data_IF_178115902622
#
_entry.id   IF_178115902622
#
_cell.length_a   1.000
_cell.length_b   1.000
_cell.length_c   1.000
_cell.angle_alpha   90.00
_cell.angle_beta   90.00
_cell.angle_gamma   90.00
#
_symmetry.space_group_name_H-M   'P 1'
#
loop_
_entity.id
_entity.type
_entity.pdbx_description
1 polymer ?
#
# COMPACT_ATOMS: atom_id res chain seq x y z
N UNK A 1 38.65 29.30 -20.82
CA UNK A 1 38.43 28.59 -21.34
C UNK A 1 39.26 27.48 -22.42
N UNK A 2 39.92 26.97 -22.10
CA UNK A 2 40.35 25.76 -22.96
C UNK A 2 39.47 24.71 -23.69
N UNK A 3 39.61 24.42 -24.22
CA UNK A 3 39.03 23.16 -25.13
C UNK A 3 39.84 22.00 -24.78
N UNK A 4 39.41 20.78 -24.11
CA UNK A 4 39.87 19.98 -23.99
C UNK A 4 38.86 18.89 -24.75
N UNK A 5 39.70 19.01 -25.88
CA UNK A 5 39.01 17.51 -27.13
C UNK A 5 40.32 17.08 -26.80
N UNK A 6 40.50 16.41 -25.45
CA UNK A 6 41.32 14.76 -25.24
C UNK A 6 40.84 13.90 -25.99
N UNK A 7 41.51 13.41 -26.96
CA UNK A 7 40.89 12.20 -27.32
C UNK A 7 41.37 10.60 -26.38
N UNK A 8 40.57 10.21 -25.69
CA UNK A 8 40.76 9.19 -24.81
C UNK A 8 39.86 9.49 -23.71
N UNK A 9 39.44 10.51 -23.29
CA UNK A 9 38.38 10.77 -22.04
C UNK A 9 37.12 9.75 -22.05
N UNK A 10 37.08 9.05 -21.23
CA UNK A 10 35.41 8.44 -21.28
C UNK A 10 34.48 9.02 -20.52
N UNK A 11 33.67 9.84 -20.95
CA UNK A 11 32.96 10.71 -20.30
C UNK A 11 31.59 9.96 -19.80
N UNK A 12 30.94 9.73 -18.92
CA UNK A 12 30.26 9.09 -18.33
C UNK A 12 30.05 8.58 -16.50
N UNK A 13 29.45 8.80 -16.03
CA UNK A 13 29.09 7.94 -14.51
C UNK A 13 28.71 6.42 -14.24
N UNK A 14 30.03 5.25 -13.99
CA UNK A 14 30.09 4.13 -14.58
C UNK A 14 28.63 3.39 -13.79
N UNK A 15 28.08 2.52 -15.05
CA UNK A 15 26.61 2.12 -14.47
C UNK A 15 25.63 3.24 -15.46
N UNK A 16 25.78 4.04 -15.59
CA UNK A 16 24.92 4.59 -16.51
C UNK A 16 24.96 5.20 -17.98
N UNK A 17 26.41 5.28 -18.03
CA UNK A 17 27.34 5.32 -19.62
C UNK A 17 26.86 4.03 -20.43
N UNK A 18 26.43 4.93 -21.45
CA UNK A 18 25.81 3.86 -22.69
C UNK A 18 27.16 2.59 -23.15
N UNK A 19 26.67 1.34 -24.07
CA UNK A 19 28.31 0.94 -24.20
C UNK A 19 29.02 1.87 -25.31
N UNK A 20 28.65 2.28 -26.18
CA UNK A 20 29.39 3.59 -27.54
C UNK A 20 29.91 4.41 -26.38
N UNK A 21 29.51 4.63 -25.62
CA UNK A 21 30.52 5.97 -24.81
C UNK A 21 31.86 5.04 -24.23
N UNK A 22 31.84 4.12 -23.62
CA UNK A 22 33.01 3.02 -23.48
C UNK A 22 33.83 2.70 -24.48
N UNK A 23 33.23 2.38 -26.00
CA UNK A 23 34.01 2.27 -27.48
C UNK A 23 34.49 3.35 -27.74
N UNK A 24 33.96 4.46 -27.37
CA UNK A 24 34.37 5.56 -28.14
C UNK A 24 33.80 5.47 -29.42
N UNK A 25 32.54 5.07 -29.89
CA UNK A 25 31.65 4.95 -31.11
C UNK A 25 31.31 6.47 -31.02
N UNK A 26 31.07 6.86 -32.45
CA UNK A 26 29.64 8.02 -32.43
C UNK A 26 28.51 8.10 -31.43
N UNK A 27 28.30 9.47 -30.95
CA UNK A 27 27.40 9.62 -29.80
C UNK A 27 25.86 9.88 -30.82
N UNK A 28 24.70 9.44 -30.49
CA UNK A 28 23.05 9.85 -30.94
C UNK A 28 22.23 10.28 -29.54
N UNK A 29 21.11 10.76 -29.92
CA UNK A 29 20.34 11.11 -29.29
C UNK A 29 19.53 9.85 -28.47
N UNK A 30 20.18 8.49 -28.60
CA UNK A 30 19.90 7.03 -28.42
C UNK A 30 20.87 6.85 -27.37
N UNK A 31 21.87 7.67 -26.93
CA UNK A 31 22.87 7.60 -25.93
C UNK A 31 22.16 8.09 -24.50
N UNK A 32 21.51 8.82 -25.18
CA UNK A 32 20.68 9.85 -23.59
C UNK A 32 19.56 8.44 -23.49
N UNK A 33 18.84 7.61 -24.25
CA UNK A 33 17.88 7.21 -23.99
C UNK A 33 18.24 5.61 -23.22
N UNK A 34 19.48 5.38 -22.80
CA UNK A 34 20.17 4.57 -22.21
C UNK A 34 20.48 4.84 -20.95
N UNK A 35 20.73 6.60 -20.99
CA UNK A 35 20.45 6.73 -19.27
C UNK A 35 19.35 7.12 -18.78
N UNK A 36 18.50 7.08 -19.25
CA UNK A 36 16.78 7.43 -19.39
C UNK A 36 17.16 5.45 -18.38
N UNK A 37 16.96 4.80 -19.26
CA UNK A 37 16.94 2.99 -18.70
C UNK A 37 17.66 3.02 -17.44
N UNK A 38 19.38 3.33 -17.51
CA UNK A 38 19.77 3.24 -16.14
C UNK A 38 19.36 3.90 -15.45
N UNK A 39 19.16 5.20 -15.52
CA UNK A 39 18.04 6.06 -14.38
C UNK A 39 16.71 5.06 -13.63
N UNK A 40 15.90 4.75 -14.16
CA UNK A 40 15.02 4.14 -14.29
C UNK A 40 15.57 2.59 -13.78
N UNK A 41 16.31 2.06 -14.51
CA UNK A 41 17.07 0.71 -13.46
C UNK A 41 17.37 1.36 -11.77
N UNK A 42 17.96 2.38 -11.40
CA UNK A 42 18.47 2.50 -10.73
C UNK A 42 17.38 2.97 -9.31
N UNK A 43 16.08 3.61 -9.88
CA UNK A 43 15.38 4.36 -9.07
C UNK A 43 14.57 2.67 -8.53
N UNK A 44 14.65 1.94 -9.43
CA UNK A 44 13.59 0.25 -8.94
C UNK A 44 14.40 -0.04 -7.86
N UNK A 45 15.56 -0.38 -8.46
CA UNK A 45 16.80 -1.64 -7.76
C UNK A 45 17.49 -0.41 -6.52
N UNK A 46 17.81 0.73 -6.33
CA UNK A 46 18.58 1.26 -5.37
C UNK A 46 20.51 1.36 -5.86
N UNK A 47 20.54 0.56 -6.91
CA UNK A 47 22.55 0.60 -7.31
C UNK A 47 21.79 0.49 -8.67
N UNK A 48 23.18 0.80 -9.49
CA UNK A 48 23.56 1.27 -11.22
C UNK A 48 23.87 -0.07 -11.44
N UNK A 49 22.66 0.14 -12.75
CA UNK A 49 23.23 -1.54 -13.86
C UNK A 49 24.61 -1.70 -13.59
N UNK A 50 24.62 -3.14 -13.29
CA UNK A 50 26.03 -3.79 -13.66
C UNK A 50 26.06 -4.55 -14.95
N UNK A 51 27.41 -5.21 -15.13
CA UNK A 51 27.47 -6.20 -16.48
C UNK A 51 26.69 -7.46 -16.09
N UNK A 52 25.68 -7.71 -16.98
CA UNK A 52 24.87 -8.69 -16.91
C UNK A 52 23.35 -8.22 -15.86
N UNK A 53 22.85 -6.87 -15.89
CA UNK A 53 21.55 -6.87 -14.82
C UNK A 53 20.08 -7.83 -15.81
N UNK A 54 20.04 -7.98 -14.98
CA UNK A 54 18.84 -9.09 -14.62
C UNK A 54 17.70 -8.02 -14.15
N UNK A 55 16.67 -7.76 -14.41
CA UNK A 55 15.39 -7.59 -13.71
C UNK A 55 14.68 -8.70 -13.91
N UNK A 56 15.07 -9.15 -12.36
CA UNK A 56 14.35 -10.23 -12.13
C UNK A 56 13.21 -9.52 -11.43
N UNK A 57 12.41 -10.57 -10.25
CA UNK A 57 10.72 -10.18 -9.96
C UNK A 57 10.83 -8.82 -9.27
N UNK A 58 11.22 -8.45 -9.15
CA UNK A 58 11.29 -6.77 -8.08
C UNK A 58 10.94 -5.76 -8.53
N UNK A 59 11.04 -5.04 -9.98
CA UNK A 59 10.34 -4.08 -10.64
C UNK A 59 8.81 -3.86 -10.15
N UNK A 60 8.48 -4.65 -9.86
CA UNK A 60 6.63 -4.47 -9.54
C UNK A 60 6.13 -5.15 -10.85
N UNK A 61 6.41 -4.18 -11.86
CA UNK A 61 5.62 -4.69 -13.44
C UNK A 61 6.63 -5.58 -14.49
N UNK A 62 5.81 -6.03 -15.16
CA UNK A 62 6.79 -6.71 -16.17
C UNK A 62 6.73 -5.64 -17.36
N UNK A 63 5.67 -5.08 -17.31
CA UNK A 63 5.53 -3.48 -18.42
C UNK A 63 7.13 -2.62 -18.40
N UNK A 64 7.50 -2.12 -16.90
CA UNK A 64 8.03 -1.18 -16.89
C UNK A 64 9.40 -1.93 -16.89
N UNK A 65 9.71 -3.23 -16.62
CA UNK A 65 10.93 -3.93 -16.81
C UNK A 65 11.20 -4.04 -18.71
N UNK A 66 10.39 -4.23 -19.52
CA UNK A 66 10.01 -4.12 -21.23
C UNK A 66 11.20 -2.41 -21.20
N UNK A 67 10.53 -1.64 -21.00
CA UNK A 67 10.50 -0.53 -21.17
C UNK A 67 12.26 -0.05 -20.88
N UNK A 68 12.78 -0.28 -19.55
CA UNK A 68 14.05 -0.64 -18.80
C UNK A 68 14.75 -1.12 -20.07
N UNK A 69 14.38 -2.74 -20.52
CA UNK A 69 15.54 -3.48 -21.58
C UNK A 69 15.04 -2.26 -23.14
N UNK A 70 13.97 -1.59 -23.46
CA UNK A 70 14.12 -1.16 -24.37
C UNK A 70 14.83 -0.03 -24.26
N UNK A 71 14.98 0.73 -23.40
CA UNK A 71 15.51 1.61 -23.30
C UNK A 71 17.98 1.26 -23.40
N UNK A 72 17.86 0.05 -22.63
CA UNK A 72 19.08 -0.47 -22.39
C UNK A 72 19.63 -1.54 -23.40
N UNK A 73 19.31 -1.67 -24.37
CA UNK A 73 19.51 -2.44 -25.10
C UNK A 73 21.24 -2.32 -25.65
N UNK A 74 22.03 -3.39 -25.91
CA UNK A 74 23.51 -2.85 -26.39
C UNK A 74 23.58 -2.20 -27.71
N UNK A 75 22.75 -2.31 -28.42
CA UNK A 75 22.48 -2.23 -30.01
C UNK A 75 21.93 -0.58 -30.43
N UNK A 76 21.97 -0.06 -30.10
CA UNK A 76 21.43 1.56 -30.50
C UNK A 76 19.57 1.33 -31.48
N UNK A 77 20.09 0.37 -32.34
CA UNK A 77 18.85 0.20 -33.09
C UNK A 77 18.31 -0.78 -32.19
N UNK A 78 18.37 -1.44 -31.30
CA UNK A 78 17.60 -2.39 -30.47
C UNK A 78 16.91 -1.32 -29.55
N UNK A 79 17.01 0.00 -29.26
CA UNK A 79 16.64 1.27 -27.74
C UNK A 79 15.90 1.85 -28.69
N UNK A 80 14.69 2.51 -27.35
CA UNK A 80 13.66 3.49 -28.09
C UNK A 80 14.31 4.52 -29.13
N UNK A 81 14.08 5.32 -30.34
CA UNK A 81 14.73 6.36 -30.95
C UNK A 81 14.87 7.51 -30.62
N UNK A 82 14.02 7.89 -29.66
CA UNK A 82 14.85 9.12 -28.38
C UNK A 82 14.00 9.40 -27.38
N UNK A 83 14.35 9.94 -26.61
CA UNK A 83 13.54 10.28 -25.25
C UNK A 83 12.07 10.36 -25.34
N UNK A 84 11.12 10.88 -26.41
CA UNK A 84 9.94 11.42 -26.51
C UNK A 84 9.03 10.17 -26.72
N UNK A 85 9.62 8.88 -27.04
CA UNK A 85 9.21 7.80 -27.47
C UNK A 85 9.29 6.69 -25.64
N UNK A 86 10.26 6.79 -25.09
CA UNK A 86 10.33 6.46 -23.61
C UNK A 86 9.53 7.42 -22.80
N UNK A 87 9.14 8.53 -22.96
CA UNK A 87 7.62 9.42 -22.50
C UNK A 87 7.09 8.88 -22.73
N UNK A 88 6.63 8.64 -24.28
CA UNK A 88 5.17 7.70 -24.99
C UNK A 88 4.59 6.36 -23.74
N UNK A 89 5.81 5.64 -23.59
CA UNK A 89 5.58 4.25 -23.33
C UNK A 89 5.08 4.02 -21.83
N UNK A 90 6.06 4.89 -21.13
CA UNK A 90 5.68 5.54 -19.60
C UNK A 90 4.16 6.23 -19.46
N UNK A 91 4.22 6.87 -20.33
CA UNK A 91 2.69 7.34 -20.15
C UNK A 91 1.47 6.31 -20.49
N UNK A 92 1.58 5.46 -21.45
CA UNK A 92 0.77 4.61 -21.99
C UNK A 92 0.87 3.40 -20.80
N UNK A 93 2.00 3.10 -20.00
CA UNK A 93 2.13 2.18 -18.98
C UNK A 93 1.13 2.98 -17.83
N UNK A 94 1.57 4.39 -17.77
CA UNK A 94 0.68 5.45 -16.30
C UNK A 94 -0.45 4.50 -16.75
N UNK A 95 -0.97 4.93 -17.74
CA UNK A 95 -2.49 4.69 -18.32
C UNK A 95 -3.01 2.79 -18.15
N UNK A 96 -2.16 2.59 -18.41
CA UNK A 96 -2.45 1.44 -18.08
C UNK A 96 -2.49 0.50 -16.57
N UNK A 97 -1.67 1.18 -15.91
CA UNK A 97 -1.98 1.35 -14.70
C UNK A 97 -3.06 2.20 -13.91
N UNK A 98 -3.21 2.86 -14.02
CA UNK A 98 -3.78 3.53 -13.43
C UNK A 98 -5.97 3.16 -14.00
N UNK A 99 -6.02 2.05 -15.09
CA UNK A 99 -7.11 1.56 -15.69
C UNK A 99 -6.95 0.13 -14.97
N UNK A 100 -5.82 -0.41 -14.35
CA UNK A 100 -5.52 -1.61 -13.51
C UNK A 100 -5.72 -1.15 -12.27
N UNK A 101 -5.77 0.32 -11.77
CA UNK A 101 -5.78 0.65 -10.53
C UNK A 101 -6.86 1.32 -10.40
N UNK A 102 -7.96 1.57 -11.44
CA UNK A 102 -9.38 1.59 -11.40
C UNK A 102 -10.34 0.62 -10.92
N UNK A 103 -9.75 -0.30 -10.01
CA UNK A 103 -9.91 -0.97 -9.56
C UNK A 103 -10.45 -0.42 -8.13
N UNK A 104 -11.19 0.27 -8.12
CA UNK A 104 -12.11 1.02 -6.97
C UNK A 104 -11.39 0.93 -5.83
N UNK A 105 -10.00 1.75 -5.00
CA UNK A 105 -9.62 1.76 -3.96
C UNK A 105 -10.57 1.42 -3.30
N UNK A 106 -10.48 0.56 -2.31
CA UNK A 106 -10.88 0.27 -1.14
C UNK A 106 -10.69 1.44 -0.08
N UNK A 107 -11.49 2.10 0.37
CA UNK A 107 -11.13 3.05 1.28
C UNK A 107 -11.92 2.61 3.10
N UNK A 108 -11.39 2.48 3.77
CA UNK A 108 -12.07 1.92 5.35
C UNK A 108 -11.43 2.88 6.56
N UNK A 109 -12.44 2.94 6.96
CA UNK A 109 -11.87 4.58 8.19
C UNK A 109 -12.63 3.83 9.32
N UNK A 110 -11.09 3.62 10.28
CA UNK A 110 -11.26 2.62 11.33
C UNK A 110 -11.80 4.21 12.41
N UNK A 111 -12.71 4.38 13.94
CA UNK A 111 -12.63 5.03 14.61
C UNK A 111 -12.79 4.42 15.61
N UNK A 112 -12.72 5.38 16.84
CA UNK A 112 -13.47 4.86 18.10
C UNK A 112 -14.04 5.52 18.97
N UNK A 113 -15.14 5.07 19.33
CA UNK A 113 -16.21 5.34 20.69
C UNK A 113 -15.91 6.12 21.68
N UNK A 114 -14.57 5.38 21.87
CA UNK A 114 -14.12 6.34 23.46
C UNK A 114 -12.49 6.27 22.75
N UNK A 115 -11.51 6.86 23.33
CA UNK A 115 -10.02 6.97 23.96
C UNK A 115 -9.43 5.50 24.59
N UNK A 116 -8.44 4.38 23.73
CA UNK A 116 -8.19 3.41 24.53
C UNK A 116 -8.83 2.18 24.14
N UNK A 117 -9.70 2.04 23.68
CA UNK A 117 -10.88 1.14 22.71
C UNK A 117 -10.04 0.05 22.19
N UNK A 118 -9.24 0.40 21.14
CA UNK A 118 -8.62 -0.51 20.77
C UNK A 118 -8.44 -0.52 19.21
N UNK A 119 -8.98 0.91 18.68
CA UNK A 119 -9.06 1.20 17.26
C UNK A 119 -7.71 1.07 16.52
N UNK A 120 -6.89 1.48 16.66
CA UNK A 120 -5.35 0.84 16.43
C UNK A 120 -4.98 -0.40 16.12
N UNK A 121 -5.30 -0.84 17.44
CA UNK A 121 -4.74 -2.51 17.44
C UNK A 121 -5.66 -3.24 16.31
N UNK A 122 -7.12 -3.06 15.90
CA UNK A 122 -7.91 -3.73 15.02
C UNK A 122 -7.33 -3.38 13.58
N UNK A 123 -7.21 -2.20 13.86
CA UNK A 123 -6.83 -1.53 12.23
C UNK A 123 -5.41 -2.20 11.73
N UNK A 124 -4.52 -2.37 12.79
CA UNK A 124 -3.33 -3.50 12.03
C UNK A 124 -3.89 -4.77 12.37
N UNK A 125 -4.51 -5.47 13.24
CA UNK A 125 -4.75 -6.63 12.60
C UNK A 125 -5.69 -6.86 11.37
N UNK A 126 -7.18 -6.31 10.82
CA UNK A 126 -7.23 -6.71 9.83
C UNK A 126 -6.65 -6.26 8.73
N UNK A 127 -5.51 -5.14 8.66
CA UNK A 127 -4.43 -4.91 7.63
C UNK A 127 -3.63 -5.61 7.43
N UNK A 128 -3.25 -6.44 8.39
CA UNK A 128 -2.63 -7.96 8.55
C UNK A 128 -2.58 -9.06 7.81
N UNK A 129 -4.51 -9.28 8.01
CA UNK A 129 -4.70 -10.56 7.84
C UNK A 129 -5.40 -9.62 6.08
N UNK A 130 -5.53 -8.82 5.82
CA UNK A 130 -5.47 -8.54 3.92
C UNK A 130 -4.66 -8.67 3.88
N UNK A 131 -3.38 -8.89 4.07
CA UNK A 131 -1.87 -8.36 3.63
C UNK A 131 -1.89 -10.19 3.35
N UNK A 132 -1.80 -10.87 4.09
CA UNK A 132 -2.00 -12.18 4.80
C UNK A 132 -2.36 -12.88 3.65
N UNK A 133 -3.71 -12.58 3.12
CA UNK A 133 -5.07 -13.53 2.43
C UNK A 133 -4.36 -13.17 0.82
N UNK A 134 -3.89 -12.06 0.51
CA UNK A 134 -3.26 -11.49 -0.30
C UNK A 134 -3.61 -10.49 -1.30
N UNK A 135 -4.50 -9.96 -0.14
CA UNK A 135 -5.02 -8.41 -0.58
C UNK A 135 -4.13 -7.30 0.35
N UNK A 136 -3.11 -7.01 -0.89
CA UNK A 136 -2.41 -5.99 -0.07
C UNK A 136 -3.12 -4.86 0.60
N UNK A 137 -3.20 -4.32 1.87
CA UNK A 137 -3.49 -3.27 2.36
C UNK A 137 -2.12 -2.41 3.11
N UNK A 138 -2.43 -0.80 2.96
CA UNK A 138 -1.91 0.23 3.88
C UNK A 138 -2.91 0.46 4.77
N UNK A 139 -2.20 0.45 6.19
CA UNK A 139 -2.69 1.06 7.14
C UNK A 139 -2.14 2.44 7.13
N UNK A 140 -3.08 4.06 7.54
CA UNK A 140 -2.57 5.31 7.50
C UNK A 140 -3.17 5.73 8.95
N UNK A 141 -2.13 6.32 9.46
CA UNK A 141 -2.52 7.05 10.49
C UNK A 141 -3.28 8.51 10.02
N UNK A 142 -4.50 8.95 10.41
CA UNK A 142 -5.08 9.91 9.74
C UNK A 142 -4.45 11.48 10.84
N UNK A 143 -4.28 11.15 11.86
CA UNK A 143 -4.30 12.17 13.11
C UNK A 143 -3.02 11.75 13.91
N UNK A 144 -1.68 12.73 14.26
CA UNK A 144 -0.44 12.31 15.60
C UNK A 144 -1.43 11.81 16.73
N UNK A 145 -1.47 10.77 16.97
CA UNK A 145 -2.13 9.82 18.35
C UNK A 145 -0.77 9.19 18.99
N UNK A 146 0.53 9.81 18.61
CA UNK A 146 1.55 8.81 18.99
C UNK A 146 1.90 7.44 19.25
N UNK A 147 0.90 6.88 18.94
CA UNK A 147 0.68 5.42 18.84
C UNK A 147 1.27 4.64 18.15
N UNK A 148 1.46 4.95 16.48
CA UNK A 148 2.29 4.55 15.90
C UNK A 148 3.94 4.86 15.82
N UNK A 149 3.88 6.36 16.26
CA UNK A 149 5.70 6.89 16.42
C UNK A 149 6.04 5.92 17.61
N UNK A 150 5.34 5.62 18.66
CA UNK A 150 5.83 4.67 19.78
C UNK A 150 5.99 3.16 19.40
N UNK A 151 5.30 2.80 18.16
CA UNK A 151 5.19 1.15 17.82
C UNK A 151 6.74 1.65 17.38
N UNK A 152 7.10 2.50 16.25
CA UNK A 152 7.87 2.43 15.31
C UNK A 152 9.42 2.67 16.04
N UNK A 153 9.20 3.45 16.96
CA UNK A 153 10.43 3.31 18.07
C UNK A 153 11.28 2.15 18.19
N UNK A 154 10.51 1.44 18.30
CA UNK A 154 10.44 -0.19 18.59
C UNK A 154 11.21 -1.30 17.57
N UNK A 155 11.06 -0.49 16.25
CA UNK A 155 11.47 -1.21 15.22
C UNK A 155 12.22 -0.51 14.39
N UNK A 156 13.59 -1.70 13.69
CA UNK A 156 14.27 -0.93 12.89
C UNK A 156 14.08 -0.92 11.68
N UNK A 157 12.98 -0.64 11.18
CA UNK A 157 12.46 -0.41 10.15
C UNK A 157 13.17 0.80 9.48
N UNK A 158 12.83 0.99 8.28
CA UNK A 158 12.92 2.45 7.84
C UNK A 158 11.91 2.74 6.37
N UNK A 159 11.26 3.87 6.30
CA UNK A 159 10.62 3.76 5.60
C UNK A 159 11.11 3.82 3.79
N UNK A 160 9.97 3.04 2.95
CA UNK A 160 10.72 3.54 1.24
C UNK A 160 10.09 4.65 0.87
N UNK A 161 10.42 5.52 -0.37
CA UNK A 161 10.72 6.22 -1.12
C UNK A 161 9.40 7.51 -0.94
N UNK A 162 8.34 6.37 -0.41
CA UNK A 162 6.63 7.02 -0.15
C UNK A 162 6.19 7.09 0.91
N UNK A 163 7.38 7.03 1.82
CA UNK A 163 7.07 6.94 3.22
C UNK A 163 6.64 6.15 4.38
N UNK A 164 6.51 4.68 3.90
CA UNK A 164 5.49 3.73 4.27
C UNK A 164 6.72 3.14 4.66
N UNK A 165 6.12 1.89 5.62
CA UNK A 165 7.07 1.37 6.36
C UNK A 165 6.53 -0.13 6.02
N UNK A 166 7.56 -1.02 6.00
CA UNK A 166 7.13 -2.48 5.81
C UNK A 166 7.65 -3.30 7.14
N UNK A 167 6.64 -4.23 7.71
CA UNK A 167 6.93 -4.86 9.03
C UNK A 167 6.07 -6.04 9.00
N UNK A 168 6.86 -7.31 8.09
CA UNK A 168 6.13 -8.39 8.30
C UNK A 168 5.12 -8.24 6.95
N UNK A 169 4.00 -8.12 7.30
CA UNK A 169 2.50 -8.52 6.63
C UNK A 169 1.75 -7.19 6.79
N UNK A 170 2.57 -5.88 7.47
CA UNK A 170 1.74 -4.90 7.84
C UNK A 170 2.63 -4.08 7.16
N UNK A 171 1.70 -3.26 6.04
CA UNK A 171 2.55 -1.86 5.58
C UNK A 171 1.62 -0.19 6.68
N UNK A 172 2.57 0.13 6.85
CA UNK A 172 1.99 1.59 7.94
C UNK A 172 2.71 2.69 7.39
N UNK A 173 1.43 3.87 7.04
CA UNK A 173 1.77 5.30 6.79
C UNK A 173 1.65 5.90 8.11
N UNK A 174 2.60 5.98 8.94
CA UNK A 174 2.53 7.40 9.80
C UNK A 174 2.14 8.40 9.50
N UNK A 175 1.47 9.61 10.69
CA UNK A 175 0.94 10.59 10.22
C UNK A 175 2.13 11.32 9.54
N UNK A 176 2.04 12.43 8.72
CA UNK A 176 3.20 13.45 7.99
C UNK A 176 2.69 14.48 8.05
N UNK A 177 1.64 14.80 8.89
CA UNK A 177 1.20 16.00 8.97
C UNK A 177 -0.14 16.47 7.39
N UNK A 178 -0.74 17.00 7.73
CA UNK A 178 -2.05 17.52 6.68
C UNK A 178 -1.36 18.09 4.86
N UNK A 179 -0.23 18.32 5.26
CA UNK A 179 0.01 19.08 3.90
C UNK A 179 1.00 18.46 3.04
N UNK A 180 1.37 16.76 3.25
CA UNK A 180 2.01 15.80 2.58
C UNK A 180 1.05 15.03 2.40
N UNK A 181 0.87 14.86 0.92
CA UNK A 181 -0.41 14.32 0.40
C UNK A 181 0.47 13.36 -0.82
N UNK A 182 0.57 12.07 -0.42
CA UNK A 182 1.34 11.08 -1.07
C UNK A 182 0.51 10.33 -1.94
N UNK A 183 0.83 10.16 -3.10
CA UNK A 183 0.17 8.94 -3.91
C UNK A 183 -0.29 7.28 -3.55
N UNK A 184 -1.62 7.32 -3.46
CA UNK A 184 -1.69 6.10 -3.18
C UNK A 184 -2.09 4.80 -3.16
N UNK A 185 -1.13 5.26 -4.97
CA UNK A 185 -1.32 4.41 -6.04
C UNK A 185 -0.68 2.77 -5.94
N UNK A 186 0.08 2.18 -5.12
CA UNK A 186 0.31 0.41 -4.83
C UNK A 186 -0.57 -0.31 -3.65
N UNK A 187 -1.15 0.56 -3.38
CA UNK A 187 -2.56 -0.08 -2.25
C UNK A 187 -3.98 -0.34 -2.66
N UNK A 188 -4.58 -1.19 -3.14
CA UNK A 188 -5.70 -1.42 -3.65
C UNK A 188 -6.70 -1.45 -2.48
N UNK A 189 -6.56 -1.70 -1.07
CA UNK A 189 -6.96 -1.04 0.15
C UNK A 189 -6.33 0.03 1.15
N UNK A 190 -7.09 0.56 1.24
CA UNK A 190 -6.56 1.55 2.38
C UNK A 190 -7.14 1.73 3.44
N UNK A 191 -6.48 1.48 5.25
CA UNK A 191 -7.07 1.32 6.36
C UNK A 191 -6.76 2.79 6.75
N UNK A 192 -7.76 3.65 7.13
CA UNK A 192 -7.27 5.15 7.54
C UNK A 192 -7.70 4.94 9.18
N UNK A 193 -6.98 5.38 10.13
CA UNK A 193 -6.89 4.95 11.55
C UNK A 193 -7.05 6.45 11.97
N UNK A 194 -8.75 6.47 12.31
CA UNK A 194 -8.48 8.41 12.79
C UNK A 194 -8.50 8.31 14.41
N UNK A 195 -8.64 7.22 15.06
CA UNK A 195 -8.90 7.32 16.44
C UNK A 195 -10.18 7.36 17.10
N UNK A 196 -10.06 8.77 18.02
CA UNK A 196 -11.34 9.57 18.15
C UNK A 196 -11.28 11.52 18.17
N UNK A 197 -10.46 11.59 17.27
CA UNK A 197 -10.23 12.71 16.44
C UNK A 197 -11.62 12.99 15.35
N UNK A 198 -12.32 12.44 15.78
CA UNK A 198 -13.65 12.92 14.56
C UNK A 198 -14.60 13.49 15.46
N UNK A 199 -14.32 13.57 16.87
CA UNK A 199 -15.12 14.23 17.59
C UNK A 199 -14.34 16.14 17.34
N UNK A 200 -15.48 17.12 16.89
CA UNK A 200 -15.22 18.44 16.32
C UNK A 200 -14.78 18.68 15.49
N UNK A 201 -14.46 17.37 14.45
CA UNK A 201 -14.17 17.66 13.10
C UNK A 201 -15.77 17.81 12.27
N UNK A 202 -15.55 18.82 11.49
CA UNK A 202 -16.59 19.34 10.64
C UNK A 202 -16.41 18.43 9.17
N UNK A 203 -15.21 17.91 8.83
CA UNK A 203 -14.87 16.87 8.10
C UNK A 203 -14.88 15.56 7.74
N UNK A 204 -14.76 14.25 7.68
CA UNK A 204 -13.78 13.09 7.63
C UNK A 204 -13.46 12.75 6.47
N UNK A 205 -12.62 11.76 6.61
CA UNK A 205 -11.83 10.86 5.32
C UNK A 205 -12.86 10.34 4.34
N UNK A 206 -12.91 10.59 3.38
CA UNK A 206 -13.85 9.69 2.51
C UNK A 206 -13.30 8.18 2.63
N UNK A 207 -15.06 7.19 2.84
CA UNK A 207 -14.62 6.14 2.90
C UNK A 207 -15.72 5.47 2.52
N UNK A 208 -15.43 4.43 1.67
CA UNK A 208 -16.25 3.30 1.01
C UNK A 208 -17.50 2.33 2.32
N UNK A 209 -16.93 2.40 3.76
CA UNK A 209 -17.45 2.37 5.07
C UNK A 209 -16.92 2.52 5.93
N UNK A 210 -17.28 2.42 7.20
CA UNK A 210 -16.66 3.51 8.67
C UNK A 210 -16.58 1.82 9.19
N UNK A 211 -15.76 1.50 10.09
CA UNK A 211 -15.80 0.46 11.11
C UNK A 211 -15.62 1.38 12.71
N UNK A 212 -16.52 1.43 13.30
CA UNK A 212 -16.67 2.31 14.68
C UNK A 212 -16.07 1.21 15.52
N UNK A 213 -14.62 1.14 16.00
CA UNK A 213 -14.93 0.50 17.60
C UNK A 213 -15.63 0.51 18.89
N UNK A 214 -16.21 0.25 19.12
CA UNK A 214 -17.33 0.07 20.39
C UNK A 214 -17.06 -0.56 21.44
N UNK A 215 -17.62 -0.18 22.70
CA UNK A 215 -17.10 -0.90 23.88
C UNK A 215 -18.84 -1.09 24.54
N UNK A 216 -19.13 -2.18 24.85
CA UNK A 216 -20.70 -2.62 25.28
C UNK A 216 -20.95 -2.55 26.70
N UNK A 217 -19.64 -1.87 27.67
CA UNK A 217 -20.05 -1.65 28.94
C UNK A 217 -20.97 -1.06 29.54
N UNK A 218 -22.10 -1.03 29.82
CA UNK A 218 -23.04 -0.37 30.65
C UNK A 218 -22.40 0.74 30.56
N UNK A 219 -21.49 1.56 31.30
CA UNK A 219 -21.04 2.93 31.07
C UNK A 219 -20.46 3.49 29.91
N UNK A 220 -20.40 2.82 28.41
CA UNK A 220 -20.08 3.18 27.23
C UNK A 220 -21.26 3.34 26.51
N UNK A 221 -22.32 2.85 26.63
CA UNK A 221 -23.27 2.27 26.00
C UNK A 221 -23.47 3.97 25.53
N UNK A 222 -24.27 5.17 26.67
CA UNK A 222 -24.61 6.25 25.61
C UNK A 222 -23.32 7.00 24.92
N UNK A 223 -21.76 6.79 24.63
CA UNK A 223 -21.09 7.14 23.94
C UNK A 223 -20.90 6.21 22.63
N UNK A 224 -21.35 5.29 22.86
CA UNK A 224 -21.56 4.13 21.14
C UNK A 224 -22.06 4.79 20.32
N UNK A 225 -23.60 4.49 21.37
CA UNK A 225 -24.85 4.79 21.03
C UNK A 225 -24.44 6.53 19.60
N UNK A 226 -24.07 7.77 20.68
CA UNK A 226 -23.72 8.92 20.35
C UNK A 226 -22.80 8.55 18.69
N UNK A 227 -22.04 7.88 18.83
CA UNK A 227 -20.93 7.82 18.08
C UNK A 227 -21.26 7.34 16.81
N UNK A 228 -22.61 5.94 17.05
CA UNK A 228 -23.10 5.13 16.15
C UNK A 228 -23.77 5.69 15.36
N UNK A 229 -24.55 7.05 15.75
CA UNK A 229 -25.80 7.96 14.76
C UNK A 229 -24.78 8.77 14.16
N UNK A 230 -23.83 9.19 14.64
CA UNK A 230 -22.57 10.05 13.91
C UNK A 230 -22.36 9.62 13.07
N UNK A 231 -21.95 8.44 12.67
CA UNK A 231 -21.26 7.74 11.89
C UNK A 231 -22.23 7.10 10.85
N UNK A 232 -23.53 6.53 10.71
CA UNK A 232 -24.68 6.34 10.59
C UNK A 232 -25.26 7.54 9.63
N UNK A 233 -24.93 8.80 9.74
CA UNK A 233 -25.44 9.81 9.50
C UNK A 233 -24.61 10.23 8.20
N UNK A 234 -23.17 9.55 7.90
CA UNK A 234 -22.10 9.55 7.24
C UNK A 234 -21.97 8.96 5.98
N UNK A 235 -22.78 7.76 5.92
CA UNK A 235 -22.35 6.77 5.44
C UNK A 235 -22.58 5.30 6.08
N UNK A 236 -22.22 4.30 5.43
CA UNK A 236 -22.03 2.91 5.66
C UNK A 236 -21.22 2.77 7.28
N UNK A 237 -21.68 1.65 7.83
CA UNK A 237 -21.05 2.00 9.58
C UNK A 237 -21.33 0.56 9.73
N UNK A 238 -20.56 -0.10 10.33
CA UNK A 238 -20.23 -1.34 10.69
C UNK A 238 -19.22 -1.04 12.41
N UNK A 239 -20.63 -1.72 13.56
CA UNK A 239 -20.05 -1.76 14.59
C UNK A 239 -19.53 -2.90 15.28
N UNK A 240 -18.03 -2.76 15.69
CA UNK A 240 -17.03 -3.60 16.18
C UNK A 240 -16.80 -3.49 17.52
N UNK A 241 -17.59 -4.42 18.23
CA UNK A 241 -17.68 -4.24 19.80
C UNK A 241 -16.12 -5.46 20.23
N UNK A 242 -15.28 -4.61 21.23
CA UNK A 242 -14.05 -4.41 21.37
C UNK A 242 -14.32 -5.40 23.01
N UNK A 243 -13.06 -5.74 23.61
CA UNK A 243 -13.30 -6.09 25.00
C UNK A 243 -14.97 -6.85 25.48
N UNK A 244 -15.44 -7.49 24.59
CA UNK A 244 -16.50 -8.08 25.15
C UNK A 244 -16.96 -9.47 25.12
N UNK A 245 -17.36 -10.53 25.92
CA UNK A 245 -18.11 -11.42 25.67
C UNK A 245 -19.37 -11.12 25.15
N UNK A 246 -19.58 -12.21 24.31
CA UNK A 246 -20.61 -12.82 23.96
C UNK A 246 -22.20 -12.38 24.76
N UNK A 247 -22.00 -12.89 25.79
CA UNK A 247 -22.85 -13.22 26.68
C UNK A 247 -23.24 -11.53 27.55
N UNK A 248 -22.61 -10.36 27.15
CA UNK A 248 -22.88 -8.63 27.23
C UNK A 248 -22.55 -8.04 25.91
N UNK A 249 -24.24 -8.81 25.17
CA UNK A 249 -24.38 -8.12 24.24
C UNK A 249 -25.63 -7.09 24.59
N UNK A 250 -24.65 -5.62 24.32
CA UNK A 250 -25.73 -4.50 24.42
C UNK A 250 -27.12 -4.97 23.37
N UNK A 251 -28.48 -4.44 23.67
CA UNK A 251 -29.17 -4.43 23.21
C UNK A 251 -29.36 -3.03 22.16
N UNK A 252 -29.04 -3.14 21.26
CA UNK A 252 -29.30 -1.40 20.58
C UNK A 252 -30.76 -1.49 20.28
N UNK A 253 -30.81 0.18 20.39
CA UNK A 253 -32.31 0.81 20.36
C UNK A 253 -32.86 0.43 19.33
N UNK A 254 -33.72 1.31 18.90
CA UNK A 254 -35.01 0.96 17.54
C UNK A 254 -34.24 1.19 16.09
N UNK A 255 -33.45 2.24 16.11
CA UNK A 255 -33.27 3.58 15.73
C UNK A 255 -31.90 2.79 15.18
N UNK A 256 -31.04 2.15 15.88
CA UNK A 256 -30.04 1.06 15.32
C UNK A 256 -29.97 -0.40 15.23
N UNK A 257 -31.74 -0.77 14.98
CA UNK A 257 -31.45 -2.20 14.37
C UNK A 257 -31.71 -2.47 13.29
N UNK A 258 -30.69 -3.46 13.55
CA UNK A 258 -30.45 -3.80 11.89
C UNK A 258 -28.64 -3.32 11.24
N UNK A 259 -27.71 -2.58 12.23
CA UNK A 259 -26.58 -1.95 11.79
C UNK A 259 -26.21 -3.10 11.54
N UNK A 260 -25.20 -3.79 11.24
CA UNK A 260 -24.08 -4.59 11.51
C UNK A 260 -23.16 -4.78 12.29
N UNK A 261 -23.10 -5.61 13.45
CA UNK A 261 -22.56 -5.72 14.64
C UNK A 261 -21.38 -7.00 15.00
N UNK A 262 -20.55 -6.68 14.87
CA UNK A 262 -19.27 -8.10 15.56
C UNK A 262 -18.44 -7.46 16.41
N UNK A 263 -18.16 -8.69 16.88
CA UNK A 263 -17.42 -8.95 18.50
C UNK A 263 -16.18 -9.23 17.99
N UNK A 264 -15.27 -8.65 18.30
CA UNK A 264 -13.66 -8.67 18.15
C UNK A 264 -13.52 -9.67 19.22
N UNK A 265 -12.70 -11.16 18.44
CA UNK A 265 -12.25 -12.11 19.60
C UNK A 265 -10.65 -10.86 20.25
N UNK A 266 -10.59 -11.58 21.57
CA UNK A 266 -9.13 -11.12 22.29
C UNK A 266 -7.79 -11.70 21.31
N UNK A 267 -7.03 -10.75 20.74
CA UNK A 267 -5.83 -11.82 20.40
C UNK A 267 -4.56 -10.46 20.41
N UNK A 268 -3.62 -11.35 20.92
CA UNK A 268 -2.89 -10.48 22.13
C UNK A 268 -1.67 -9.84 20.89
N UNK A 269 -1.59 -10.06 19.61
CA UNK A 269 -0.53 -9.29 18.71
C UNK A 269 -1.31 -9.08 17.16
N UNK A 270 -1.15 -7.88 16.45
CA UNK A 270 -1.77 -7.55 15.59
C UNK A 270 -0.84 -7.73 14.04
N UNK A 271 -0.09 -8.42 14.64
CA UNK A 271 1.20 -8.57 13.55
C UNK A 271 0.59 -10.06 13.24
N UNK A 272 0.45 -10.62 13.81
CA UNK A 272 0.11 -12.49 13.78
C UNK A 272 -1.15 -12.74 13.66
N UNK A 273 -1.47 -13.68 12.55
CA UNK A 273 -2.52 -14.00 11.76
C UNK A 273 -3.32 -15.14 13.77
N UNK A 274 -4.60 -14.79 13.76
CA UNK A 274 -4.85 -14.93 14.91
C UNK A 274 -5.94 -15.55 14.22
N UNK A 275 -6.42 -16.73 14.08
CA UNK A 275 -7.95 -17.40 13.72
C UNK A 275 -9.28 -16.86 14.33
N UNK A 276 -9.67 -16.50 14.84
CA UNK A 276 -10.88 -16.07 15.53
C UNK A 276 -11.06 -14.86 15.03
N UNK A 277 -9.98 -14.14 15.20
CA UNK A 277 -10.49 -12.37 14.72
C UNK A 277 -9.84 -12.58 13.30
N UNK A 278 -9.32 -13.51 12.35
CA UNK A 278 -9.48 -13.56 10.94
C UNK A 278 -10.72 -14.25 10.25
N UNK A 279 -11.88 -14.69 11.40
CA UNK A 279 -13.00 -15.17 11.03
C UNK A 279 -13.64 -13.42 10.83
N UNK A 280 -13.95 -13.20 11.71
CA UNK A 280 -14.34 -11.58 12.28
C UNK A 280 -14.23 -10.61 10.99
N UNK A 281 -12.72 -10.97 10.95
CA UNK A 281 -12.25 -9.37 9.71
C UNK A 281 -12.80 -10.17 8.36
N UNK A 282 -12.80 -11.46 8.01
CA UNK A 282 -13.60 -11.71 7.05
C UNK A 282 -14.91 -10.90 7.19
N UNK A 283 -15.83 -11.52 7.75
CA UNK A 283 -17.38 -11.36 7.77
C UNK A 283 -17.28 -9.55 8.04
N UNK A 284 -16.41 -8.70 8.87
CA UNK A 284 -16.29 -7.29 8.21
C UNK A 284 -16.23 -6.82 6.82
N UNK A 285 -15.58 -7.14 5.94
CA UNK A 285 -15.07 -6.79 4.61
C UNK A 285 -16.28 -7.32 3.67
N UNK A 286 -16.43 -8.84 4.33
CA UNK A 286 -18.14 -9.23 3.28
C UNK A 286 -19.15 -8.42 3.59
N UNK A 287 -19.78 -7.90 4.86
CA UNK A 287 -20.12 -6.86 4.85
C UNK A 287 -20.03 -5.38 4.18
N UNK A 288 -19.19 -4.90 4.53
CA UNK A 288 -18.87 -3.29 4.10
C UNK A 288 -18.80 -3.69 2.61
N UNK A 289 -18.55 -4.45 1.99
CA UNK A 289 -18.24 -4.57 0.49
C UNK A 289 -19.29 -5.14 0.08
N UNK A 290 -20.77 -5.08 0.64
CA UNK A 290 -21.71 -5.48 -0.10
C UNK A 290 -21.64 -7.37 -0.40
N UNK A 291 -21.32 -8.30 -0.08
CA UNK A 291 -20.78 -9.25 -0.40
C UNK A 291 -20.38 -9.46 -2.05
N UNK A 292 -20.24 -8.54 -2.27
CA UNK A 292 -18.92 -8.54 -4.09
C UNK A 292 -17.79 -8.98 -3.86
N UNK A 293 -17.40 -9.44 -2.84
CA UNK A 293 -15.66 -10.06 -2.98
C UNK A 293 -16.01 -11.52 -1.73
N UNK A 294 -15.31 -12.46 -2.02
CA UNK A 294 -14.70 -13.59 -1.12
C UNK A 294 -13.49 -13.30 -0.81
N UNK A 295 -13.12 -12.54 0.63
CA UNK A 295 -12.12 -12.41 0.89
C UNK A 295 -11.25 -13.94 1.65
N UNK A 296 -11.22 -15.00 1.06
CA UNK A 296 -10.49 -15.85 0.93
C UNK A 296 -9.09 -15.93 0.28
N UNK A 297 -7.90 -16.72 1.12
CA UNK A 297 -6.95 -16.73 1.00
C UNK A 297 -6.92 -16.69 -0.80
N UNK A 298 -6.37 -15.92 -1.77
CA UNK A 298 -5.80 -16.12 -3.08
C UNK A 298 -4.79 -17.39 -3.02
N UNK A 299 -4.98 -18.10 -3.70
CA UNK A 299 -4.05 -19.30 -4.02
C UNK A 299 -3.00 -18.50 -4.99
N UNK A 300 -1.70 -18.50 -4.25
CA UNK A 300 -0.73 -18.77 -4.74
C UNK A 300 -0.90 -19.13 -6.36
N UNK A 301 -0.68 -18.63 -7.39
CA UNK A 301 -0.64 -19.65 -8.51
C UNK A 301 0.80 -19.86 -8.36
N UNK A 302 0.91 -21.13 -8.48
CA UNK A 302 2.84 -21.55 -8.60
C UNK A 302 2.70 -21.54 -10.16
N UNK A 303 3.59 -20.62 -10.50
CA UNK A 303 4.37 -20.59 -11.54
C UNK A 303 4.79 -22.11 -12.03
N UNK A 304 4.01 -22.73 -12.56
CA UNK A 304 4.54 -23.70 -13.94
C UNK A 304 6.16 -23.38 -13.99
N UNK A 305 6.93 -23.94 -13.07
CA UNK A 305 8.30 -24.52 -13.63
C UNK A 305 8.60 -25.66 -14.31
N UNK A 306 8.38 -25.64 -15.02
CA UNK A 306 8.79 -26.88 -16.15
C UNK A 306 10.07 -27.85 -15.64
N UNK A 307 10.02 -28.49 -15.17
CA UNK A 307 11.74 -29.37 -14.83
C UNK A 307 12.09 -29.37 -16.50
N UNK A 308 13.30 -29.01 -16.82
CA UNK A 308 14.04 -29.44 -17.93
C UNK A 308 14.36 -30.99 -17.71
N UNK A 309 13.89 -32.04 -18.69
CA UNK A 309 14.30 -32.93 -18.77
C UNK A 309 15.86 -33.00 -18.75
N UNK A 310 16.85 -34.09 -18.16
CA UNK A 310 18.03 -33.63 -17.93
C UNK A 310 17.79 -34.97 -19.31
N UNK A 311 19.16 -34.78 -19.57
CA UNK A 311 20.41 -35.65 -20.39
C UNK A 311 21.90 -34.57 -20.99
#
# INVERSE_FOLDING_TARGET
AEDVTAFGERYGTIGFAAPEQYRGEPLDCRTDVYAIGALLYYMCRGEPPGNGFCLGDRSGTWELDRIIRGCMAAEKDGRYQNAGKVEQALCELKTVLSEKHAIESLTIVFAGARPGIGTTHAAFGISTFLTRNGYPALYQEEYDTDAVRLFMRNTKARPDGAGVFHIGSLHIRPYYGRTVKMPYRYFPIIIKDIGTAWQGQETLPEADFFVLVCGGKWWETARTLAASRYFLSRGRCILLFNHMSEDLRMKLPDDLKGVPCFYLPFFANPLKEDRDAAACFREIMTTGTGGRKTWERKKRRRGFWTRRPGS
#
